data_IF_049489587068
#
_entry.id   IF_049489587068
#
_cell.length_a   1.000
_cell.length_b   1.000
_cell.length_c   1.000
_cell.angle_alpha   90.00
_cell.angle_beta   90.00
_cell.angle_gamma   90.00
#
_symmetry.space_group_name_H-M   'P 1'
#
loop_
_entity.id
_entity.type
_entity.pdbx_description
1 polymer ?
#
# COMPACT_ATOMS: atom_id res chain seq x y z
N UNK A 1 -17.45 -10.56 10.02
CA UNK A 1 -17.37 -11.87 9.87
C UNK A 1 -15.54 -11.43 8.90
N UNK A 2 -15.24 -9.86 9.37
CA UNK A 2 -14.12 -9.81 8.70
C UNK A 2 -12.70 -9.24 9.97
N UNK A 3 -13.38 -9.02 11.39
CA UNK A 3 -12.63 -8.57 12.08
C UNK A 3 -10.99 -8.93 11.98
N UNK A 4 -10.11 -10.10 11.76
CA UNK A 4 -9.23 -10.03 11.46
C UNK A 4 -8.35 -10.37 9.82
N UNK A 5 -9.27 -9.37 9.43
CA UNK A 5 -9.11 -9.40 7.79
C UNK A 5 -8.58 -8.08 7.44
N UNK A 6 -6.92 -8.38 6.70
CA UNK A 6 -6.55 -6.80 5.95
C UNK A 6 -6.36 -6.70 4.95
N UNK A 7 -6.36 -5.67 3.81
CA UNK A 7 -6.70 -5.82 2.92
C UNK A 7 -5.05 -5.32 2.79
N UNK A 8 -4.66 -5.75 1.85
CA UNK A 8 -3.13 -5.55 0.86
C UNK A 8 -2.57 -5.09 -0.68
N UNK A 9 -2.33 -4.07 -0.82
CA UNK A 9 -2.45 -3.68 -2.22
C UNK A 9 -1.05 -3.73 -2.89
N UNK A 10 -1.21 -4.28 -4.12
CA UNK A 10 0.17 -3.71 -4.99
C UNK A 10 0.06 -2.88 -5.89
N UNK A 11 1.12 -1.63 -5.30
CA UNK A 11 0.64 0.15 -6.63
C UNK A 11 2.00 -0.28 -7.33
N UNK A 12 2.04 0.54 -8.52
CA UNK A 12 2.88 1.00 -9.38
C UNK A 12 2.45 1.98 -10.01
N UNK A 13 1.82 3.13 -9.74
CA UNK A 13 1.52 4.90 -9.34
C UNK A 13 0.69 5.56 -9.10
N UNK A 14 0.81 6.59 -9.19
CA UNK A 14 -0.38 7.49 -8.23
C UNK A 14 -2.04 7.29 -8.60
N UNK A 15 -2.62 6.44 -9.83
CA UNK A 15 -3.61 6.08 -10.01
C UNK A 15 -3.90 5.30 -9.13
N UNK A 16 -2.74 4.16 -8.71
CA UNK A 16 -3.38 3.03 -7.61
C UNK A 16 -3.88 3.51 -6.30
N UNK A 17 -2.90 4.51 -5.67
CA UNK A 17 -3.06 5.65 -4.38
C UNK A 17 -4.47 5.70 -4.29
N UNK A 18 -4.55 7.11 -5.82
CA UNK A 18 -6.17 7.82 -5.67
C UNK A 18 -7.34 6.46 -5.61
N UNK A 19 -7.14 5.33 -6.22
CA UNK A 19 -7.87 4.51 -6.25
C UNK A 19 -8.43 3.79 -4.60
N UNK A 20 -7.17 3.47 -4.05
CA UNK A 20 -7.38 2.74 -2.80
C UNK A 20 -7.85 3.34 -1.75
N UNK A 21 -7.72 5.31 -1.82
CA UNK A 21 -8.37 6.54 -0.97
C UNK A 21 -9.55 6.48 -1.24
N UNK A 22 -9.83 6.33 -2.73
CA UNK A 22 -11.58 6.22 -3.22
C UNK A 22 -12.39 5.27 -2.56
N UNK A 23 -11.69 4.07 -2.69
CA UNK A 23 -12.33 2.83 -2.07
C UNK A 23 -12.93 2.79 -0.86
N UNK A 24 -11.40 3.40 0.24
CA UNK A 24 -11.88 3.28 1.62
C UNK A 24 -12.55 4.63 2.28
N UNK A 25 -12.94 5.34 1.46
CA UNK A 25 -13.76 6.43 1.42
C UNK A 25 -15.11 5.72 1.20
N UNK A 26 -15.19 5.30 0.37
CA UNK A 26 -16.45 5.41 -0.27
C UNK A 26 -17.26 3.81 0.10
N UNK A 27 -16.54 2.95 1.19
CA UNK A 27 -16.61 1.91 2.04
C UNK A 27 -16.88 1.95 3.45
N UNK A 28 -16.34 3.40 3.68
CA UNK A 28 -16.22 3.62 5.50
C UNK A 28 -15.23 2.98 5.73
N UNK A 29 -13.85 2.05 5.09
CA UNK A 29 -13.02 1.75 5.82
C UNK A 29 -12.10 1.99 6.62
N UNK A 30 -12.11 1.55 7.97
CA UNK A 30 -11.63 2.58 9.02
C UNK A 30 -10.11 1.39 9.45
N UNK A 31 -9.92 0.36 9.26
CA UNK A 31 -9.44 -0.39 9.30
C UNK A 31 -7.30 -0.25 8.73
N UNK A 32 -6.50 -0.69 8.90
CA UNK A 32 -5.44 -0.46 8.53
C UNK A 32 -5.30 -1.46 6.96
N UNK A 33 -4.55 -0.32 5.89
CA UNK A 33 -4.65 -1.12 4.93
C UNK A 33 -2.97 -1.23 4.50
N UNK A 34 -2.79 -1.89 4.02
CA UNK A 34 -1.24 -2.36 3.44
C UNK A 34 -0.94 -2.18 2.36
N UNK A 35 -0.48 -0.85 1.73
CA UNK A 35 0.61 -0.98 0.57
C UNK A 35 1.91 -1.65 0.25
N UNK A 36 2.14 -2.26 -0.84
CA UNK A 36 3.02 -2.99 -1.45
C UNK A 36 3.72 -2.29 -2.59
N UNK A 37 4.56 -1.76 -3.03
CA UNK A 37 5.40 -1.09 -4.02
C UNK A 37 5.86 -2.01 -4.78
N UNK A 38 5.69 -2.04 -6.01
CA UNK A 38 5.70 -2.90 -6.64
C UNK A 38 7.44 -3.27 -6.51
N UNK A 39 8.62 -4.13 -6.85
CA UNK A 39 9.83 -4.57 -6.62
C UNK A 39 10.72 -4.07 -7.42
N UNK A 40 10.52 -4.14 -8.73
CA UNK A 40 11.34 -3.56 -10.13
C UNK A 40 11.48 -2.26 -10.02
N UNK A 41 10.34 -1.42 -9.04
CA UNK A 41 10.09 0.22 -8.77
C UNK A 41 10.73 0.70 -8.18
N UNK A 42 11.37 -0.29 -7.09
CA UNK A 42 11.64 0.47 -5.12
C UNK A 42 11.98 1.64 -5.25
N UNK A 43 12.47 2.44 -6.19
CA UNK A 43 12.97 3.72 -5.31
C UNK A 43 11.86 4.73 -6.25
N UNK A 44 11.47 4.53 -7.40
CA UNK A 44 10.24 5.45 -7.51
C UNK A 44 8.51 5.23 -6.84
N UNK A 45 8.36 3.85 -6.17
CA UNK A 45 7.61 3.63 -5.48
C UNK A 45 7.51 4.07 -4.15
N UNK A 46 9.27 4.11 -2.99
CA UNK A 46 9.29 4.89 -2.02
C UNK A 46 9.15 6.29 -2.05
N UNK A 47 9.41 6.85 -3.34
CA UNK A 47 9.07 7.97 -3.62
C UNK A 47 7.65 8.42 -3.40
N UNK A 48 7.14 8.21 -4.16
CA UNK A 48 5.39 8.14 -4.44
C UNK A 48 5.13 7.97 -3.25
N UNK A 49 5.14 6.72 -2.02
CA UNK A 49 4.43 6.38 -0.95
C UNK A 49 4.75 7.53 -0.24
N UNK A 50 5.80 8.23 -0.44
CA UNK A 50 6.54 9.51 0.60
C UNK A 50 5.71 10.75 0.36
N UNK A 51 5.25 10.73 -0.78
CA UNK A 51 4.54 12.35 -1.33
C UNK A 51 3.20 12.01 -1.05
N UNK A 52 2.61 10.85 -1.01
CA UNK A 52 1.03 10.55 -0.83
C UNK A 52 1.04 10.17 0.65
N UNK A 53 2.11 10.16 2.15
CA UNK A 53 1.95 9.67 3.30
C UNK A 53 1.32 10.89 3.94
N UNK A 54 0.90 12.16 3.64
CA UNK A 54 -0.41 13.03 4.47
C UNK A 54 -1.79 12.70 4.40
N UNK A 55 -1.78 12.19 3.05
CA UNK A 55 -3.01 11.94 2.51
C UNK A 55 -3.08 9.96 3.23
N UNK A 56 -2.47 9.32 3.28
CA UNK A 56 -2.36 8.00 3.46
C UNK A 56 -2.85 7.65 4.99
N UNK A 57 -4.18 8.15 5.92
CA UNK A 57 -4.47 7.46 7.03
C UNK A 57 -4.35 5.99 7.40
N UNK A 58 -3.86 5.88 8.53
CA UNK A 58 -4.08 4.13 8.86
C UNK A 58 -3.32 3.03 7.45
N UNK A 59 -2.44 3.86 7.16
CA UNK A 59 -1.73 2.83 6.38
C UNK A 59 -0.67 2.33 6.47
N UNK A 60 -0.14 0.73 6.32
CA UNK A 60 1.32 0.50 6.68
C UNK A 60 1.80 0.02 5.36
N UNK A 61 3.09 -0.26 5.24
CA UNK A 61 4.00 -0.54 4.20
C UNK A 61 4.34 -2.03 4.53
N UNK A 62 4.41 -2.64 2.99
CA UNK A 62 4.26 -3.97 2.94
C UNK A 62 5.28 -3.83 2.23
N UNK A 63 6.89 -4.34 2.30
CA UNK A 63 8.56 -4.63 2.24
C UNK A 63 8.42 -6.03 1.11
N UNK A 64 8.50 -6.33 0.16
CA UNK A 64 8.59 -7.23 -0.70
C UNK A 64 10.15 -8.23 0.55
N UNK A 65 10.28 -8.36 1.24
CA UNK A 65 11.71 -8.85 2.11
C UNK A 65 12.20 -9.92 1.40
N UNK A 66 11.83 -10.78 1.28
CA UNK A 66 12.09 -12.28 0.38
C UNK A 66 12.64 -11.84 -0.77
N UNK A 67 12.72 -11.06 -1.68
CA UNK A 67 13.49 -10.47 -2.97
C UNK A 67 14.83 -9.65 -2.21
N UNK A 68 14.93 -9.19 -0.89
CA UNK A 68 15.87 -8.44 -0.73
C UNK A 68 17.09 -9.41 -0.01
N UNK A 69 16.21 -10.77 0.62
CA UNK A 69 16.75 -11.75 1.45
C UNK A 69 17.35 -12.89 0.85
N UNK A 70 17.33 -12.87 -0.80
CA UNK A 70 17.11 -13.75 -1.67
C UNK A 70 16.95 -15.13 -1.18
N UNK A 71 15.54 -15.13 -0.48
CA UNK A 71 14.74 -16.35 -0.42
C UNK A 71 13.84 -16.66 -1.55
N UNK A 72 14.06 -17.72 -1.80
CA UNK A 72 13.25 -18.52 -2.83
C UNK A 72 11.89 -18.95 -2.17
#
# INVERSE_FOLDING_TARGET
QYENVFFKFVITSQEDIDEVISQKDNYGYDKTIWLQGEFSQDGEMADLIRENFPRLENVKLSVQTHKYLNQR
#
